data_IF_002036343047
#
_entry.id   IF_002036343047
#
_cell.length_a   1.000
_cell.length_b   1.000
_cell.length_c   1.000
_cell.angle_alpha   90.00
_cell.angle_beta   90.00
_cell.angle_gamma   90.00
#
_symmetry.space_group_name_H-M   'P 1'
#
loop_
_entity.id
_entity.type
_entity.pdbx_description
1 polymer ?
#
# COMPACT_ATOMS: atom_id res chain seq x y z
N UNK A 1 -3.03 12.05 -24.60
CA UNK A 1 -2.40 12.00 -24.19
C UNK A 1 -2.08 11.38 -23.26
N UNK A 2 -1.62 11.01 -23.20
CA UNK A 2 -0.73 9.98 -22.79
C UNK A 2 -0.57 10.26 -21.36
N UNK A 3 -0.32 9.67 -20.32
CA UNK A 3 0.20 10.11 -19.55
C UNK A 3 0.55 8.58 -19.57
N UNK A 4 2.00 8.55 -18.95
CA UNK A 4 2.26 6.95 -18.18
C UNK A 4 1.65 7.50 -17.01
N UNK A 5 0.69 6.35 -17.06
CA UNK A 5 0.34 6.57 -15.18
C UNK A 5 1.28 6.03 -14.05
N UNK A 6 2.11 6.68 -13.64
CA UNK A 6 3.16 6.48 -12.74
C UNK A 6 2.47 6.26 -11.38
N UNK A 7 3.18 5.50 -10.56
CA UNK A 7 2.82 5.52 -9.08
C UNK A 7 3.99 5.75 -8.10
N UNK A 8 4.05 7.12 -7.71
CA UNK A 8 5.20 7.48 -6.93
C UNK A 8 4.91 7.23 -5.64
N UNK A 9 6.07 7.63 -4.76
CA UNK A 9 5.64 7.58 -3.61
C UNK A 9 4.81 8.74 -2.91
N UNK A 10 4.43 9.93 -3.90
CA UNK A 10 2.90 10.75 -3.45
C UNK A 10 1.82 9.90 -3.64
N UNK A 11 1.50 9.13 -4.88
CA UNK A 11 0.52 8.43 -4.87
C UNK A 11 0.44 7.57 -3.86
N UNK A 12 1.50 6.75 -3.41
CA UNK A 12 1.25 5.62 -2.33
C UNK A 12 0.57 6.60 -1.39
N UNK A 13 1.31 7.53 -0.81
CA UNK A 13 0.86 8.16 0.39
C UNK A 13 -0.66 8.70 0.50
N UNK A 14 -0.98 9.14 -0.90
CA UNK A 14 -2.38 9.65 -1.09
C UNK A 14 -3.41 8.03 -0.69
N UNK A 15 -2.75 7.44 -0.80
CA UNK A 15 -3.80 6.14 -1.67
C UNK A 15 -3.63 5.83 0.06
N UNK A 16 -3.05 5.80 0.47
CA UNK A 16 -2.95 5.32 2.05
C UNK A 16 -3.58 6.58 2.63
N UNK A 17 -3.63 7.40 2.92
CA UNK A 17 -4.27 8.80 3.67
C UNK A 17 -5.75 8.09 3.17
N UNK A 18 -6.33 8.14 1.73
CA UNK A 18 -7.60 7.79 1.29
C UNK A 18 -8.47 6.47 2.27
N UNK A 19 -7.89 5.64 2.78
CA UNK A 19 -8.00 4.44 3.03
C UNK A 19 -8.30 4.68 4.55
N UNK A 20 -7.60 5.72 5.01
CA UNK A 20 -7.90 6.07 6.46
C UNK A 20 -6.68 5.71 7.17
N UNK A 21 -5.64 5.71 6.82
CA UNK A 21 -4.67 5.32 7.44
C UNK A 21 -3.90 7.10 7.98
N UNK A 22 -3.03 7.35 8.63
CA UNK A 22 -2.56 8.08 9.25
C UNK A 22 -0.87 8.43 8.76
N UNK A 23 -0.49 8.70 8.00
CA UNK A 23 0.55 8.98 7.26
C UNK A 23 0.88 10.69 7.37
N UNK A 24 2.02 11.05 7.81
CA UNK A 24 2.76 12.43 7.35
C UNK A 24 3.21 12.58 6.30
N UNK A 25 2.97 13.87 5.68
CA UNK A 25 3.48 14.19 5.11
C UNK A 25 4.47 14.39 4.76
N UNK A 26 5.00 13.84 3.41
CA UNK A 26 7.00 13.72 3.13
C UNK A 26 7.22 12.37 3.41
N UNK A 27 6.47 11.43 4.19
CA UNK A 27 7.12 10.14 4.37
C UNK A 27 7.71 9.41 2.75
N UNK A 28 9.14 8.58 3.20
CA UNK A 28 8.95 8.01 2.28
C UNK A 28 8.36 6.89 2.39
N UNK A 29 8.27 6.18 1.21
CA UNK A 29 7.51 5.04 0.63
C UNK A 29 7.78 4.18 1.73
N UNK A 30 8.91 3.30 2.85
CA UNK A 30 8.52 2.51 3.58
C UNK A 30 8.51 3.35 4.63
N UNK A 31 7.92 4.15 5.02
CA UNK A 31 7.73 4.65 6.32
C UNK A 31 6.15 4.83 6.11
N UNK A 32 5.44 4.66 4.86
CA UNK A 32 3.91 5.29 4.70
C UNK A 32 3.73 4.08 4.92
N UNK A 33 4.38 3.10 4.54
CA UNK A 33 3.92 1.56 4.35
C UNK A 33 4.09 1.03 6.13
N UNK A 34 5.08 1.76 6.81
CA UNK A 34 4.93 1.38 8.11
C UNK A 34 4.06 1.76 9.08
N UNK A 35 3.80 2.82 8.69
CA UNK A 35 2.82 3.38 9.09
C UNK A 35 0.97 2.98 8.50
N UNK A 36 1.04 2.57 7.85
CA UNK A 36 0.03 1.43 7.49
C UNK A 36 -0.02 0.30 7.96
N UNK A 37 0.79 -0.48 8.73
CA UNK A 37 1.26 -1.50 9.25
C UNK A 37 0.68 -1.61 10.74
N UNK A 38 1.40 -0.36 10.97
CA UNK A 38 1.00 -0.25 12.21
C UNK A 38 -0.62 0.29 12.50
N UNK A 39 -1.23 0.56 11.66
CA UNK A 39 -2.34 1.03 11.39
C UNK A 39 -3.72 0.21 11.12
N UNK A 40 -3.23 -0.92 10.95
CA UNK A 40 -3.75 -2.07 10.01
C UNK A 40 -4.31 -3.06 11.17
N UNK A 41 -6.25 -3.34 11.17
CA UNK A 41 -6.75 -4.04 11.53
C UNK A 41 -7.88 -4.85 10.33
N UNK A 42 -8.97 -5.82 10.87
CA UNK A 42 -9.63 -6.69 9.96
C UNK A 42 -10.22 -5.70 8.19
N UNK A 43 -10.79 -4.62 9.12
CA UNK A 43 -11.11 -4.13 8.00
C UNK A 43 -10.07 -3.33 6.91
N UNK A 44 -9.32 -2.76 7.57
CA UNK A 44 -8.51 -2.26 6.99
C UNK A 44 -7.32 -2.77 6.31
N UNK A 45 -6.96 -3.75 6.63
CA UNK A 45 -6.32 -5.13 5.85
C UNK A 45 -7.39 -5.48 4.30
N UNK A 46 -8.57 -5.53 4.64
CA UNK A 46 -9.08 -6.23 3.15
C UNK A 46 -9.16 -4.80 2.48
N UNK A 47 -9.18 -3.36 2.81
CA UNK A 47 -9.02 -2.40 2.03
C UNK A 47 -7.76 -2.23 1.11
N UNK A 48 -6.94 -2.59 2.10
CA UNK A 48 -5.17 -2.01 1.76
C UNK A 48 -4.94 -3.44 0.84
N UNK A 49 -5.72 -4.31 0.75
CA UNK A 49 -5.35 -5.75 0.40
C UNK A 49 -5.94 -5.70 -1.52
N UNK A 50 -7.45 -4.75 -1.07
CA UNK A 50 -7.83 -4.60 -2.93
C UNK A 50 -6.93 -3.39 -3.21
N UNK A 51 -6.17 -2.43 -2.73
CA UNK A 51 -5.70 -1.14 -2.96
C UNK A 51 -4.55 -2.11 -3.75
N UNK A 52 -3.75 -2.81 -3.08
CA UNK A 52 -2.23 -3.34 -3.39
C UNK A 52 -2.38 -4.12 -5.09
N UNK A 53 -3.41 -4.90 -4.54
CA UNK A 53 -4.10 -5.92 -5.86
C UNK A 53 -4.32 -4.81 -7.32
N UNK A 54 -5.40 -3.57 -6.93
CA UNK A 54 -5.38 -2.68 -8.00
C UNK A 54 -3.85 -2.39 -8.78
N UNK A 55 -3.09 -2.04 -7.80
CA UNK A 55 -2.08 -1.33 -8.12
C UNK A 55 -1.43 -2.16 -8.88
N UNK A 56 -1.10 -3.24 -8.44
CA UNK A 56 -0.14 -4.37 -9.20
C UNK A 56 -0.94 -4.90 -10.66
N UNK A 57 -2.76 -4.62 -10.58
CA UNK A 57 -3.13 -5.52 -12.06
C UNK A 57 -3.32 -4.37 -12.62
N UNK A 58 -2.94 -3.04 -12.65
CA UNK A 58 -3.15 -1.98 -13.38
C UNK A 58 -2.27 -1.57 -14.39
N UNK A 59 -2.14 -0.69 -15.33
CA UNK A 59 -1.11 -0.82 -16.27
C UNK A 59 -0.07 0.52 -15.59
N UNK A 60 -0.89 0.85 -14.81
CA UNK A 60 0.50 1.84 -14.52
C UNK A 60 1.99 1.52 -13.87
N UNK A 61 2.98 2.29 -14.20
CA UNK A 61 4.00 1.81 -13.65
C UNK A 61 4.21 1.88 -11.99
N UNK A 62 4.87 0.68 -11.49
CA UNK A 62 5.26 1.04 -9.79
C UNK A 62 6.43 1.32 -9.69
N UNK A 63 6.92 2.77 -9.25
CA UNK A 63 8.54 2.88 -8.89
C UNK A 63 9.02 1.78 -7.90
N UNK A 64 10.43 1.86 -8.46
CA UNK A 64 10.80 -0.20 -7.38
C UNK A 64 10.91 0.37 -6.48
N UNK A 65 10.85 2.01 -5.49
CA UNK A 65 11.02 1.78 -4.13
C UNK A 65 9.27 2.03 -3.67
N UNK A 66 8.85 2.09 -4.46
CA UNK A 66 7.65 2.17 -4.15
C UNK A 66 7.43 0.21 -3.81
N UNK A 67 7.28 0.00 -5.36
CA UNK A 67 7.65 -1.59 -5.36
C UNK A 67 8.20 -2.52 -4.18
N UNK A 68 9.24 -2.13 -3.66
CA UNK A 68 9.66 -2.76 -2.81
C UNK A 68 8.85 -2.39 -1.27
N UNK A 69 8.91 -1.13 -0.95
CA UNK A 69 8.67 -0.44 0.09
C UNK A 69 7.16 -1.72 0.44
N UNK A 70 6.21 -1.72 -0.64
CA UNK A 70 5.41 -2.65 -0.38
C UNK A 70 5.08 -3.99 -0.10
N UNK A 71 6.13 -4.48 -1.23
CA UNK A 71 6.88 -6.18 -0.77
C UNK A 71 7.01 -6.10 0.27
N UNK A 72 7.71 -5.85 0.99
CA UNK A 72 8.76 -5.91 2.08
C UNK A 72 7.82 -5.37 3.19
N UNK A 73 6.64 -4.58 3.42
CA UNK A 73 6.11 -4.33 4.95
C UNK A 73 4.79 -4.69 4.32
N UNK A 74 4.28 -4.34 3.37
CA UNK A 74 2.72 -4.53 3.26
C UNK A 74 2.35 -6.17 3.14
N UNK A 75 2.92 -6.54 2.02
CA UNK A 75 2.37 -8.01 1.91
C UNK A 75 2.66 -8.87 2.82
N UNK A 76 3.78 -9.30 3.37
CA UNK A 76 3.51 -9.90 4.63
C UNK A 76 2.61 -9.58 5.46
N UNK A 77 2.25 -8.60 6.19
CA UNK A 77 1.50 -7.93 6.79
C UNK A 77 0.07 -8.20 6.13
N UNK A 78 -0.37 -8.38 5.17
CA UNK A 78 -1.48 -8.69 4.65
C UNK A 78 -1.38 -10.32 4.88
N UNK A 79 -0.74 -10.66 4.21
CA UNK A 79 -0.73 -12.70 4.53
C UNK A 79 -0.77 -12.90 5.68
N UNK A 80 -0.22 -12.28 7.01
CA UNK A 80 -0.55 -12.46 8.46
C UNK A 80 -2.00 -12.29 9.03
N UNK A 81 -2.43 -11.36 8.39
CA UNK A 81 -4.22 -10.97 8.07
C UNK A 81 -5.02 -12.24 7.82
N UNK A 82 -4.19 -12.64 6.59
CA UNK A 82 -4.85 -13.68 5.44
C UNK A 82 -4.77 -14.72 6.17
N UNK A 83 -3.91 -15.43 7.02
CA UNK A 83 -3.97 -16.49 7.74
C UNK A 83 -4.41 -16.53 8.96
N UNK A 84 -4.81 -15.62 9.46
CA UNK A 84 -5.58 -15.39 11.30
C UNK A 84 -6.67 -15.56 10.61
N UNK A 85 -7.43 -15.14 9.22
CA UNK A 85 -9.11 -15.61 9.00
C UNK A 85 -9.41 -16.89 8.17
N UNK A 86 -8.34 -17.66 7.82
CA UNK A 86 -8.90 -18.75 7.04
C UNK A 86 -8.40 -20.08 7.78
N UNK A 87 -8.80 -19.71 9.53
CA UNK A 87 -9.18 -21.19 10.18
C UNK A 87 -10.11 -21.74 10.12
#
# INVERSE_FOLDING_TARGET
MMHADLIDQEDLLGQLKSLGFQVPNGSTAEQACECAVRGLNDERAIVLRTMVKQMYTSSATILPAVRQAIDRQLLPALAEYQQSRST
#
